data_IF_441551952308
#
_entry.id   IF_441551952308
#
_cell.length_a   1.000
_cell.length_b   1.000
_cell.length_c   1.000
_cell.angle_alpha   90.00
_cell.angle_beta   90.00
_cell.angle_gamma   90.00
#
_symmetry.space_group_name_H-M   'P 1'
#
loop_
_entity.id
_entity.type
_entity.pdbx_description
1 polymer ?
#
# COMPACT_ATOMS: atom_id res chain seq x y z
N UNK A 1 39.44 -41.20 9.10
CA UNK A 1 38.71 -39.45 8.95
C UNK A 1 37.40 -40.23 9.47
N UNK A 2 36.70 -40.41 10.54
CA UNK A 2 35.03 -41.13 10.93
C UNK A 2 34.41 -39.67 10.60
N UNK A 3 33.27 -40.04 9.49
CA UNK A 3 32.45 -39.27 8.63
C UNK A 3 31.15 -38.99 10.09
N UNK A 4 31.22 -37.82 10.40
CA UNK A 4 29.86 -37.31 11.26
C UNK A 4 28.82 -37.45 10.64
N UNK A 5 28.28 -38.84 10.41
CA UNK A 5 26.57 -38.93 9.20
C UNK A 5 25.46 -38.34 10.49
N UNK A 6 25.13 -37.06 9.64
CA UNK A 6 24.12 -36.12 10.34
C UNK A 6 22.99 -37.08 10.47
N UNK A 7 21.64 -37.46 11.36
CA UNK A 7 20.96 -37.85 11.36
C UNK A 7 20.04 -37.63 11.05
N UNK A 8 19.20 -38.23 9.71
CA UNK A 8 18.03 -38.02 8.87
C UNK A 8 16.84 -36.79 10.01
N UNK A 9 16.51 -37.14 11.06
CA UNK A 9 16.22 -36.62 11.98
C UNK A 9 16.26 -34.72 11.60
N UNK A 10 17.85 -34.74 12.23
CA UNK A 10 18.41 -32.92 12.23
C UNK A 10 17.77 -32.78 10.50
N UNK A 11 18.30 -33.35 9.37
CA UNK A 11 18.62 -32.89 8.48
C UNK A 11 16.77 -32.28 8.04
N UNK A 12 15.33 -33.15 8.37
CA UNK A 12 13.88 -32.55 8.51
C UNK A 12 13.98 -31.44 9.27
N UNK A 13 14.16 -31.55 10.71
CA UNK A 13 14.13 -30.31 11.48
C UNK A 13 14.68 -29.21 10.76
N UNK A 14 15.76 -29.35 10.41
CA UNK A 14 16.67 -28.39 9.45
C UNK A 14 15.54 -27.40 8.82
N UNK A 15 14.97 -28.03 7.56
CA UNK A 15 14.83 -28.59 6.57
C UNK A 15 13.41 -27.62 6.99
N UNK A 16 12.71 -28.30 7.98
CA UNK A 16 11.27 -27.52 8.56
C UNK A 16 11.24 -26.02 8.25
N UNK A 17 12.11 -25.97 9.54
CA UNK A 17 12.50 -24.47 10.45
C UNK A 17 13.21 -23.45 8.98
N UNK A 18 13.58 -23.62 7.96
CA UNK A 18 13.92 -22.94 6.88
C UNK A 18 13.17 -22.48 6.01
N UNK A 19 11.77 -23.81 5.84
CA UNK A 19 10.92 -23.48 5.22
C UNK A 19 9.84 -22.45 5.93
N UNK A 20 9.97 -22.62 7.18
CA UNK A 20 9.22 -21.95 8.03
C UNK A 20 9.64 -20.08 8.21
N UNK A 21 10.82 -19.87 7.92
CA UNK A 21 11.83 -18.93 8.20
C UNK A 21 11.59 -18.30 6.70
N UNK A 22 11.26 -19.07 5.84
CA UNK A 22 11.20 -18.24 3.94
C UNK A 22 9.78 -17.94 3.87
N UNK A 23 8.82 -18.66 4.48
CA UNK A 23 7.15 -18.40 4.36
C UNK A 23 7.19 -16.56 5.08
N UNK A 24 7.69 -16.91 6.56
CA UNK A 24 7.91 -15.58 7.36
C UNK A 24 8.09 -14.68 6.75
N UNK A 25 9.85 -14.78 5.87
CA UNK A 25 10.43 -13.72 5.30
C UNK A 25 9.91 -13.32 4.13
N UNK A 26 9.21 -14.11 3.45
CA UNK A 26 8.42 -13.62 2.30
C UNK A 26 6.86 -12.89 2.18
N UNK A 27 6.29 -13.33 3.45
CA UNK A 27 5.45 -12.13 3.68
C UNK A 27 6.20 -10.69 4.25
N UNK A 28 6.79 -10.73 4.84
CA UNK A 28 7.31 -9.58 5.56
C UNK A 28 7.50 -8.70 4.14
N UNK A 29 8.22 -9.16 3.47
CA UNK A 29 8.32 -8.04 2.11
C UNK A 29 7.73 -7.89 1.16
N UNK A 30 6.61 -8.77 1.07
CA UNK A 30 5.40 -8.57 0.54
C UNK A 30 4.21 -7.52 1.20
N UNK A 31 4.44 -7.36 2.80
CA UNK A 31 4.04 -6.33 3.59
C UNK A 31 4.23 -4.95 3.32
N UNK A 32 5.32 -4.93 2.73
CA UNK A 32 5.96 -3.29 1.98
C UNK A 32 5.02 -3.03 1.09
N UNK A 33 4.66 -3.85 0.20
CA UNK A 33 3.48 -3.73 -1.26
C UNK A 33 2.23 -4.00 -0.80
N UNK A 34 1.76 -4.25 0.46
CA UNK A 34 0.41 -4.74 1.10
C UNK A 34 -0.42 -2.70 1.01
N UNK A 35 -1.42 -2.91 0.73
CA UNK A 35 -2.67 -1.52 0.62
C UNK A 35 -2.19 -1.08 1.55
N UNK A 36 -1.73 -1.68 2.83
CA UNK A 36 -1.39 -0.74 4.63
C UNK A 36 -0.28 0.27 4.40
N UNK A 37 0.84 -0.61 3.69
CA UNK A 37 1.86 0.43 3.81
C UNK A 37 2.12 1.67 2.95
N UNK A 38 1.24 1.75 2.25
CA UNK A 38 1.31 3.00 1.14
C UNK A 38 0.53 3.73 2.18
N UNK A 39 -0.29 4.01 3.00
CA UNK A 39 -0.62 4.83 3.81
C UNK A 39 -0.01 5.32 4.80
N UNK A 40 1.59 4.99 5.45
CA UNK A 40 2.14 4.84 6.09
C UNK A 40 3.13 6.03 5.59
N UNK A 41 3.33 6.67 4.27
CA UNK A 41 4.21 7.95 3.47
C UNK A 41 3.22 9.09 4.44
N UNK A 42 3.91 9.96 4.43
CA UNK A 42 4.37 10.95 4.96
C UNK A 42 5.04 12.11 4.50
N UNK A 43 4.89 13.36 3.82
CA UNK A 43 5.44 14.59 3.89
C UNK A 43 6.18 14.99 5.11
N UNK A 44 7.39 15.39 5.45
CA UNK A 44 7.81 15.57 6.28
C UNK A 44 7.23 17.27 7.03
N UNK A 45 6.58 16.99 7.85
CA UNK A 45 6.12 18.51 8.57
C UNK A 45 4.35 18.49 7.81
N UNK A 46 3.77 18.01 7.24
CA UNK A 46 3.12 18.37 6.19
C UNK A 46 1.50 16.59 6.01
N UNK A 47 1.01 16.44 5.29
CA UNK A 47 -0.19 15.80 5.28
C UNK A 47 0.52 14.40 5.23
N UNK A 48 -0.40 13.53 5.93
CA UNK A 48 -0.19 11.76 5.61
C UNK A 48 -0.80 11.35 4.11
N UNK A 49 -0.41 10.48 4.02
CA UNK A 49 -1.22 9.49 2.76
C UNK A 49 -1.99 8.84 3.58
N UNK A 50 -2.42 8.14 4.47
CA UNK A 50 -3.41 8.23 5.07
C UNK A 50 -4.97 8.55 4.96
N UNK A 51 -4.34 10.01 5.23
CA UNK A 51 -5.79 10.96 5.21
C UNK A 51 -6.47 10.82 4.13
N UNK A 52 -6.12 10.33 3.11
CA UNK A 52 -7.09 10.21 1.96
C UNK A 52 -7.00 9.09 1.50
N UNK A 53 -7.41 8.01 2.70
CA UNK A 53 -7.83 6.56 2.16
C UNK A 53 -9.00 6.49 2.07
N UNK A 54 -9.16 5.83 0.84
CA UNK A 54 -10.60 5.65 0.23
C UNK A 54 -10.29 6.76 -0.88
N UNK A 55 -9.68 7.45 -1.28
CA UNK A 55 -9.36 8.24 -1.93
C UNK A 55 -10.26 7.43 -3.89
N UNK A 56 -10.06 6.22 -3.85
CA UNK A 56 -10.15 5.17 -5.24
C UNK A 56 -11.85 5.55 -5.79
N UNK A 57 -12.47 5.94 -4.60
CA UNK A 57 -13.72 5.81 -4.68
C UNK A 57 -14.67 7.06 -4.52
N UNK A 58 -13.24 8.34 -4.48
CA UNK A 58 -13.61 10.03 -4.52
C UNK A 58 -14.20 10.11 -6.30
N UNK A 59 -15.13 11.06 -6.05
CA UNK A 59 -15.00 11.59 -7.52
C UNK A 59 -14.36 11.88 -8.28
N UNK A 60 -14.13 11.59 -9.33
CA UNK A 60 -13.52 11.80 -10.70
C UNK A 60 -14.28 13.42 -11.31
N UNK A 61 -12.93 14.66 -10.94
CA UNK A 61 -13.55 15.62 -11.39
C UNK A 61 -12.77 16.38 -13.14
N UNK A 62 -11.59 15.63 -12.96
CA UNK A 62 -11.07 16.35 -14.65
C UNK A 62 -9.72 14.93 -15.16
N UNK A 63 -9.85 14.78 -16.17
CA UNK A 63 -9.11 13.50 -16.64
C UNK A 63 -8.16 14.82 -17.46
N UNK A 64 -6.47 14.36 -17.37
CA UNK A 64 -5.90 14.97 -18.71
C UNK A 64 -4.76 13.61 -18.89
N UNK A 65 -3.95 13.72 -20.02
CA UNK A 65 -3.97 12.95 -20.65
C UNK A 65 -2.38 13.42 -21.84
N UNK A 66 -0.98 12.60 -21.61
CA UNK A 66 -0.48 12.91 -22.85
C UNK A 66 -0.36 11.81 -23.53
N UNK A 67 0.83 11.51 -24.23
CA UNK A 67 1.27 10.29 -25.24
C UNK A 67 1.42 9.03 -24.19
N UNK A 68 1.94 9.84 -22.75
CA UNK A 68 2.89 8.14 -21.97
C UNK A 68 2.19 7.70 -20.95
N UNK A 69 1.06 9.27 -20.33
CA UNK A 69 0.84 9.42 -19.15
C UNK A 69 -0.63 10.01 -18.87
N UNK A 70 -1.48 8.92 -18.14
CA UNK A 70 -2.93 9.79 -18.03
C UNK A 70 -3.15 9.80 -16.49
N UNK A 71 -3.58 10.87 -15.79
CA UNK A 71 -3.63 11.39 -14.75
C UNK A 71 -5.19 11.91 -14.51
N UNK A 72 -5.56 10.86 -13.25
CA UNK A 72 -7.29 11.19 -12.92
C UNK A 72 -7.21 12.26 -11.80
N UNK A 73 -7.81 13.05 -11.83
CA UNK A 73 -8.30 14.32 -10.84
C UNK A 73 -9.36 13.82 -10.04
N UNK A 74 -9.53 13.71 -8.63
CA UNK A 74 -10.19 13.23 -7.83
C UNK A 74 -10.21 14.31 -6.95
N UNK A 75 -11.95 14.56 -6.25
CA UNK A 75 -12.38 15.31 -5.28
C UNK A 75 -12.62 14.90 -4.20
N UNK A 76 -12.23 15.28 -3.02
CA UNK A 76 -12.52 14.60 -1.67
C UNK A 76 -14.12 15.28 -1.58
N UNK A 77 -15.32 14.21 -1.03
CA UNK A 77 -17.06 14.41 -1.20
C UNK A 77 -17.14 15.59 -0.17
N UNK A 78 -16.82 15.76 0.58
CA UNK A 78 -16.68 17.08 1.73
C UNK A 78 -16.01 18.34 1.00
N UNK A 79 -15.06 18.57 0.15
CA UNK A 79 -15.08 20.15 -0.67
C UNK A 79 -15.56 19.90 -1.37
N UNK A 80 -15.53 18.64 -2.16
CA UNK A 80 -16.61 19.23 -3.85
C UNK A 80 -17.93 19.16 -3.75
N UNK A 81 -18.91 18.42 -2.29
CA UNK A 81 -19.96 19.15 -1.68
C UNK A 81 -19.79 20.85 -1.37
N UNK A 82 -18.94 21.42 -0.72
CA UNK A 82 -19.03 22.35 -0.58
C UNK A 82 -19.00 23.74 -1.52
N UNK A 83 -18.01 22.67 -2.55
CA UNK A 83 -18.20 23.70 -3.90
C UNK A 83 -19.01 24.13 -4.39
N UNK A 84 -19.82 23.01 -4.92
CA UNK A 84 -20.94 22.56 -5.64
C UNK A 84 -22.16 23.85 -4.60
N UNK A 85 -22.03 23.44 -3.55
CA UNK A 85 -23.48 24.17 -3.09
C UNK A 85 -23.17 25.93 -3.18
N UNK A 86 -21.62 26.33 -3.19
CA UNK A 86 -21.68 27.38 -3.82
C UNK A 86 -21.88 28.14 -2.22
N UNK A 87 -21.53 30.01 -2.46
CA UNK A 87 -21.86 30.82 -1.27
C UNK A 87 -23.36 30.56 -1.79
N UNK A 88 -24.31 30.64 -0.64
CA UNK A 88 -25.04 30.97 -0.17
C UNK A 88 -25.74 32.66 -1.00
N UNK A 89 -26.65 32.39 -1.91
CA UNK A 89 -26.94 34.21 -2.39
C UNK A 89 -26.09 34.49 -3.42
N UNK A 90 -25.39 33.33 -4.64
CA UNK A 90 -25.07 33.92 -5.77
C UNK A 90 -25.86 32.78 -6.98
N UNK A 91 -26.52 33.27 -7.64
CA UNK A 91 -27.18 32.36 -8.56
C UNK A 91 -26.80 32.49 -10.08
#
# INVERSE_FOLDING_TARGET
MKSKRVPAVVIVVVSLAVSVLAVLGGRAISAQDTAQAKYTVRVPNGLAFSEFRGYEGWQTVSISRNEKLMAVILANPVMINAYQSGIPGNG
#
